data_IF_960133160382
#
_entry.id   IF_960133160382
#
_cell.length_a   1.000
_cell.length_b   1.000
_cell.length_c   1.000
_cell.angle_alpha   90.00
_cell.angle_beta   90.00
_cell.angle_gamma   90.00
#
_symmetry.space_group_name_H-M   'P 1'
#
loop_
_entity.id
_entity.type
_entity.pdbx_description
1 polymer ?
#
# COMPACT_ATOMS: atom_id res chain seq x y z
N UNK A 1 -22.57 -26.98 6.45
CA UNK A 1 -21.20 -26.21 6.92
C UNK A 1 -19.91 -26.39 6.48
N UNK A 2 -19.21 -25.45 5.54
CA UNK A 2 -18.16 -26.30 5.56
C UNK A 2 -17.24 -25.28 5.97
N UNK A 3 -16.54 -26.27 7.27
CA UNK A 3 -15.54 -25.73 8.22
C UNK A 3 -14.41 -25.26 7.59
N UNK A 4 -14.20 -23.89 7.58
CA UNK A 4 -13.45 -23.01 6.79
C UNK A 4 -11.72 -23.68 7.21
N UNK A 5 -10.94 -25.09 6.67
CA UNK A 5 -9.94 -25.59 6.82
C UNK A 5 -8.76 -24.17 7.32
N UNK A 6 -8.29 -24.09 8.46
CA UNK A 6 -7.29 -23.14 8.52
C UNK A 6 -6.21 -23.35 7.80
N UNK A 7 -5.05 -22.44 7.45
CA UNK A 7 -3.37 -22.92 7.14
C UNK A 7 -3.30 -24.08 7.72
N UNK A 8 -2.73 -24.27 8.70
CA UNK A 8 -2.34 -24.69 9.54
C UNK A 8 -3.08 -26.44 9.62
N UNK A 9 -4.26 -26.26 9.66
CA UNK A 9 -5.03 -27.90 9.46
C UNK A 9 -5.31 -28.21 7.72
N UNK A 10 -4.35 -27.12 6.76
CA UNK A 10 -4.07 -27.85 5.31
C UNK A 10 -2.89 -28.44 5.37
N UNK A 11 -1.97 -27.75 6.32
CA UNK A 11 -0.81 -28.18 6.34
C UNK A 11 -0.68 -30.14 6.73
N UNK A 12 -1.29 -29.60 8.17
CA UNK A 12 -1.62 -30.96 8.70
C UNK A 12 -2.28 -32.13 7.69
N UNK A 13 -3.04 -31.84 7.22
CA UNK A 13 -4.19 -32.62 6.34
C UNK A 13 -2.89 -33.21 5.24
N UNK A 14 -2.13 -32.69 4.68
CA UNK A 14 -1.55 -32.94 3.06
C UNK A 14 -0.18 -33.50 3.60
N UNK A 15 0.56 -33.25 5.20
CA UNK A 15 1.48 -34.27 5.66
C UNK A 15 0.89 -35.61 6.00
N UNK A 16 -0.36 -35.71 6.50
CA UNK A 16 -1.07 -37.18 6.85
C UNK A 16 -1.60 -37.81 5.81
N UNK A 17 -1.77 -36.86 4.60
CA UNK A 17 -2.45 -37.73 2.91
C UNK A 17 -1.01 -38.57 2.26
N UNK A 18 0.11 -37.38 2.47
CA UNK A 18 1.68 -37.79 2.22
C UNK A 18 2.10 -38.61 2.49
N UNK A 19 1.46 -39.38 3.74
CA UNK A 19 2.49 -40.25 4.81
C UNK A 19 3.56 -39.52 4.87
N UNK A 20 3.96 -38.53 5.53
CA UNK A 20 5.31 -37.83 5.34
C UNK A 20 5.17 -37.77 7.48
N UNK A 21 6.33 -37.82 7.48
CA UNK A 21 6.85 -37.26 9.10
C UNK A 21 6.84 -35.37 9.14
N UNK A 22 6.94 -34.79 10.18
CA UNK A 22 7.29 -33.51 10.25
C UNK A 22 8.66 -33.41 9.97
N UNK A 23 9.52 -34.55 10.65
CA UNK A 23 11.04 -34.10 10.01
C UNK A 23 11.47 -34.37 8.39
N UNK A 24 10.12 -35.00 7.86
CA UNK A 24 10.54 -35.09 6.02
C UNK A 24 10.35 -34.27 5.93
N UNK A 25 8.67 -33.32 6.35
CA UNK A 25 8.06 -32.25 5.31
C UNK A 25 8.94 -31.10 5.91
N UNK A 26 9.89 -31.09 6.87
CA UNK A 26 10.73 -29.72 7.39
C UNK A 26 11.85 -29.71 6.66
N UNK A 27 12.22 -30.77 6.15
CA UNK A 27 13.51 -31.28 4.88
C UNK A 27 13.43 -30.68 3.79
N UNK A 28 11.80 -31.22 3.69
CA UNK A 28 11.29 -30.32 1.98
C UNK A 28 11.43 -29.38 1.80
N UNK A 29 10.74 -28.41 2.75
CA UNK A 29 10.44 -26.75 3.21
C UNK A 29 12.03 -26.25 3.20
N UNK A 30 13.02 -26.61 3.58
CA UNK A 30 13.99 -26.08 4.61
C UNK A 30 13.65 -25.48 5.27
N UNK A 31 12.36 -25.52 6.36
CA UNK A 31 11.92 -25.10 7.81
C UNK A 31 12.75 -25.71 8.54
N UNK A 32 13.30 -25.43 9.89
CA UNK A 32 13.96 -25.89 10.97
C UNK A 32 12.27 -27.03 11.21
N UNK A 33 12.87 -28.28 11.81
CA UNK A 33 11.56 -29.24 11.91
C UNK A 33 11.04 -28.40 13.49
N UNK A 34 11.95 -28.14 14.42
CA UNK A 34 11.20 -27.07 15.51
C UNK A 34 10.27 -26.28 15.05
N UNK A 35 10.97 -25.68 14.16
CA UNK A 35 10.37 -23.85 14.05
C UNK A 35 8.55 -24.63 13.15
N UNK A 36 8.93 -25.68 12.31
CA UNK A 36 7.66 -26.05 11.46
C UNK A 36 7.00 -26.71 12.76
N UNK A 37 6.89 -27.57 13.27
CA UNK A 37 6.58 -27.99 14.87
C UNK A 37 5.76 -27.26 15.41
N UNK A 38 6.64 -26.37 16.07
CA UNK A 38 5.54 -24.96 16.68
C UNK A 38 5.19 -24.11 15.79
N UNK A 39 4.76 -23.73 14.73
CA UNK A 39 4.00 -23.25 13.41
C UNK A 39 2.86 -24.02 13.45
N UNK A 40 2.92 -25.70 13.34
CA UNK A 40 1.85 -26.81 13.24
C UNK A 40 1.03 -26.75 14.08
N UNK A 41 1.68 -26.79 15.66
CA UNK A 41 1.17 -26.50 17.04
C UNK A 41 0.19 -25.31 17.54
N UNK A 42 0.56 -24.03 16.83
CA UNK A 42 0.23 -22.48 17.12
C UNK A 42 1.29 -22.10 17.67
N UNK A 43 1.90 -22.36 18.18
CA UNK A 43 3.24 -22.03 19.34
C UNK A 43 4.07 -20.69 18.92
N UNK A 44 4.14 -21.05 17.42
CA UNK A 44 5.22 -19.82 16.46
C UNK A 44 3.81 -19.40 15.54
N UNK A 45 4.47 -17.60 15.12
CA UNK A 45 3.52 -17.60 14.21
C UNK A 45 4.25 -17.90 13.20
N UNK A 46 3.26 -18.22 11.81
CA UNK A 46 3.83 -18.43 10.06
C UNK A 46 4.40 -17.01 9.47
N UNK A 47 5.35 -17.12 9.35
CA UNK A 47 6.16 -16.11 8.25
C UNK A 47 5.44 -16.43 6.77
N UNK A 48 5.50 -15.10 5.85
CA UNK A 48 5.00 -14.78 4.56
C UNK A 48 5.90 -16.15 3.70
N UNK A 49 7.43 -15.80 3.96
CA UNK A 49 8.59 -16.69 3.78
C UNK A 49 8.37 -17.98 3.61
N UNK A 50 8.00 -18.30 5.13
CA UNK A 50 7.61 -19.77 5.40
C UNK A 50 6.18 -20.09 4.56
N UNK A 51 5.16 -19.63 4.58
CA UNK A 51 4.13 -19.98 3.72
C UNK A 51 4.52 -20.33 2.09
N UNK A 52 5.24 -19.27 2.19
CA UNK A 52 5.63 -19.31 0.16
C UNK A 52 6.45 -20.75 0.22
N UNK A 53 7.50 -21.06 1.26
CA UNK A 53 8.02 -22.68 1.18
C UNK A 53 7.28 -23.73 1.27
N UNK A 54 6.38 -23.48 2.15
CA UNK A 54 5.15 -24.29 2.76
C UNK A 54 4.27 -24.50 1.47
N UNK A 55 4.01 -23.87 0.69
CA UNK A 55 2.42 -23.79 -0.42
C UNK A 55 3.77 -24.37 -1.89
N UNK A 56 4.44 -24.03 -1.87
CA UNK A 56 5.43 -24.47 -2.85
C UNK A 56 6.19 -26.60 -3.10
N UNK A 57 6.19 -26.65 -1.50
CA UNK A 57 6.08 -28.13 -1.12
C UNK A 57 4.90 -28.80 -1.58
N UNK A 58 3.84 -28.51 -1.10
CA UNK A 58 2.45 -28.53 -1.32
C UNK A 58 2.03 -29.04 -2.89
N UNK A 59 2.83 -28.23 -3.50
CA UNK A 59 2.36 -28.47 -5.50
C UNK A 59 1.09 -27.36 -5.44
N UNK A 60 1.36 -25.69 -4.70
CA UNK A 60 0.24 -25.42 -4.88
C UNK A 60 0.60 -24.16 -5.58
N UNK A 61 -0.12 -23.18 -6.20
CA UNK A 61 0.05 -22.13 -6.91
C UNK A 61 0.68 -21.00 -6.02
N UNK A 62 1.84 -19.88 -6.12
CA UNK A 62 2.60 -18.55 -5.22
C UNK A 62 0.93 -17.71 -5.11
N UNK A 63 0.95 -17.62 -3.28
CA UNK A 63 -0.41 -16.90 -3.26
C UNK A 63 -1.58 -17.57 -3.07
N UNK A 64 -1.68 -18.77 -2.96
CA UNK A 64 -2.32 -19.81 -2.60
C UNK A 64 -3.26 -19.54 -1.21
N UNK A 65 -2.34 -19.46 -0.42
CA UNK A 65 -2.77 -19.26 1.09
C UNK A 65 -2.78 -17.63 1.85
N UNK A 66 -2.83 -16.53 0.44
CA UNK A 66 -2.67 -15.21 1.16
C UNK A 66 -3.71 -14.90 1.49
N UNK A 67 -5.30 -14.93 1.17
CA UNK A 67 -6.40 -14.16 1.85
C UNK A 67 -6.19 -14.79 3.09
N UNK A 68 -6.52 -15.87 3.10
CA UNK A 68 -6.29 -17.09 4.68
C UNK A 68 -5.27 -16.42 5.40
N UNK A 69 -4.14 -16.09 4.88
CA UNK A 69 -3.41 -15.47 6.05
C UNK A 69 -2.97 -14.04 6.48
N UNK A 70 -4.22 -13.07 5.76
CA UNK A 70 -4.36 -12.07 6.19
C UNK A 70 -4.94 -12.08 7.68
N UNK A 71 -6.03 -12.63 7.68
CA UNK A 71 -7.03 -13.19 8.69
C UNK A 71 -6.04 -13.47 10.00
N UNK A 72 -5.51 -15.18 9.31
CA UNK A 72 -5.02 -16.00 10.38
C UNK A 72 -3.61 -15.84 10.93
N UNK A 73 -2.88 -14.80 10.07
CA UNK A 73 -1.50 -14.87 11.05
C UNK A 73 -0.58 -13.18 10.92
N UNK A 74 -2.12 -12.32 10.20
CA UNK A 74 -1.48 -11.16 10.19
C UNK A 74 -2.44 -10.10 11.50
N UNK A 75 -3.44 -10.26 11.50
CA UNK A 75 -4.71 -9.69 11.88
C UNK A 75 -5.09 -10.39 13.11
N UNK A 76 -5.14 -11.62 13.40
CA UNK A 76 -5.64 -12.95 14.73
C UNK A 76 -5.12 -11.95 15.69
N UNK A 77 -3.78 -10.63 16.01
CA UNK A 77 -3.57 -9.96 16.95
C UNK A 77 -3.59 -8.65 16.69
N UNK A 78 -2.68 -8.00 17.55
CA UNK A 78 -2.15 -6.65 16.91
C UNK A 78 -1.45 -6.81 16.21
N UNK A 79 -1.57 -6.09 14.51
CA UNK A 79 -1.01 -6.68 13.60
C UNK A 79 0.91 -6.26 13.80
N UNK A 80 1.77 -6.74 13.21
CA UNK A 80 3.05 -6.45 13.39
C UNK A 80 3.76 -6.03 12.05
N UNK A 81 4.24 -4.82 11.87
CA UNK A 81 5.05 -4.28 10.89
C UNK A 81 5.74 -5.30 10.46
N UNK A 82 6.47 -5.92 11.16
CA UNK A 82 7.57 -6.99 10.73
C UNK A 82 7.14 -8.17 10.03
N UNK A 83 5.94 -8.30 10.16
CA UNK A 83 5.08 -9.69 9.32
C UNK A 83 4.28 -8.80 8.04
N UNK A 84 3.70 -7.73 8.67
CA UNK A 84 2.83 -6.94 7.60
C UNK A 84 3.90 -6.23 6.36
N UNK A 85 4.20 -6.10 6.50
CA UNK A 85 5.57 -5.30 5.27
C UNK A 85 5.99 -5.64 4.66
N UNK A 86 6.97 -7.19 5.43
CA UNK A 86 7.28 -8.46 3.59
C UNK A 86 5.40 -8.75 3.50
N UNK A 87 4.65 -8.97 3.82
CA UNK A 87 3.46 -10.11 3.23
C UNK A 87 2.91 -8.61 2.07
N UNK A 88 3.00 -7.08 2.28
CA UNK A 88 2.65 -6.49 1.09
C UNK A 88 3.75 -6.38 0.32
N UNK A 89 4.89 -6.47 0.21
CA UNK A 89 6.09 -6.70 -0.35
C UNK A 89 5.93 -7.74 -0.97
N UNK A 90 5.65 -8.73 -1.10
CA UNK A 90 5.13 -10.64 -1.40
C UNK A 90 3.99 -10.37 -2.02
N UNK A 91 2.67 -9.70 -1.68
CA UNK A 91 1.59 -9.46 -2.76
C UNK A 91 2.41 -8.41 -3.64
N UNK A 92 2.71 -7.51 -3.81
CA UNK A 92 3.44 -6.63 -5.35
C UNK A 92 4.27 -7.61 -6.01
N UNK A 93 4.97 -8.29 -5.82
CA UNK A 93 5.91 -9.25 -6.36
C UNK A 93 5.15 -10.59 -6.87
N UNK A 94 4.15 -10.83 -6.53
CA UNK A 94 3.67 -12.22 -7.63
C UNK A 94 2.05 -11.48 -7.68
N UNK A 95 1.64 -9.72 -7.95
CA UNK A 95 0.87 -9.42 -8.69
C UNK A 95 -0.57 -9.58 -7.80
N UNK A 96 -0.42 -9.97 -6.37
CA UNK A 96 -2.14 -10.43 -5.56
C UNK A 96 -2.35 -9.18 -4.92
N UNK A 97 -2.93 -8.05 -5.82
CA UNK A 97 -2.81 -6.42 -5.75
C UNK A 97 -4.37 -6.52 -4.52
N UNK A 98 -5.28 -7.75 -4.90
CA UNK A 98 -6.48 -7.65 -3.98
C UNK A 98 -6.22 -8.16 -2.89
N UNK A 99 -5.22 -9.03 -2.04
CA UNK A 99 -5.19 -9.31 -0.89
C UNK A 99 -3.87 -7.73 -0.52
N UNK A 100 -3.28 -7.18 -1.14
CA UNK A 100 -2.93 -6.09 -0.70
C UNK A 100 -3.52 -5.27 -0.25
N UNK A 101 -4.46 -4.88 -1.13
CA UNK A 101 -5.59 -3.76 -0.69
C UNK A 101 -6.64 -4.34 0.44
N UNK A 102 -6.65 -5.42 0.71
CA UNK A 102 -7.40 -6.22 1.93
C UNK A 102 -6.88 -5.98 2.82
N UNK A 103 -5.48 -6.25 3.11
CA UNK A 103 -4.48 -6.14 4.05
C UNK A 103 -3.94 -4.68 4.76
N UNK A 104 -3.87 -3.89 3.35
CA UNK A 104 -3.73 -2.72 3.70
C UNK A 104 -5.45 -2.05 4.59
N UNK A 105 -6.27 -2.39 3.67
CA UNK A 105 -7.60 -1.45 4.33
C UNK A 105 -8.10 -1.69 5.74
N UNK A 106 -7.04 -3.35 6.60
CA UNK A 106 -7.60 -3.70 7.57
C UNK A 106 -6.61 -3.04 8.57
N UNK A 107 -6.05 -1.70 7.96
CA UNK A 107 -4.89 -0.95 9.03
C UNK A 107 -5.69 0.36 9.17
N UNK A 108 -7.09 0.87 8.62
CA UNK A 108 -7.45 1.99 8.21
C UNK A 108 -7.48 2.86 9.59
N UNK A 109 -8.06 1.93 10.47
CA UNK A 109 -8.06 2.76 12.08
C UNK A 109 -6.94 2.67 13.26
N UNK A 110 -5.59 2.36 12.42
CA UNK A 110 -4.24 2.07 13.02
C UNK A 110 -3.70 2.92 12.59
N UNK A 111 -3.64 4.37 12.99
CA UNK A 111 -2.76 5.56 12.48
C UNK A 111 -0.98 4.79 12.74
N UNK A 112 -0.56 3.79 13.35
CA UNK A 112 0.55 3.80 13.85
C UNK A 112 1.47 3.02 12.71
N UNK A 113 0.73 2.50 11.35
CA UNK A 113 1.49 2.05 10.08
C UNK A 113 1.22 2.92 9.45
N UNK A 114 0.96 4.31 9.43
CA UNK A 114 0.66 5.36 8.04
C UNK A 114 2.04 5.68 7.97
N UNK A 115 3.08 5.86 8.39
CA UNK A 115 4.41 6.72 8.31
C UNK A 115 5.38 5.40 7.10
N UNK A 116 4.92 3.86 8.03
CA UNK A 116 5.64 2.62 7.85
C UNK A 116 4.89 2.36 5.82
N UNK A 117 3.54 2.67 5.74
CA UNK A 117 2.98 2.54 4.31
C UNK A 117 3.12 3.26 3.41
N UNK A 118 3.31 4.89 4.33
CA UNK A 118 3.90 5.67 2.95
C UNK A 118 5.23 5.49 2.33
N UNK A 119 5.82 5.42 3.32
CA UNK A 119 7.54 4.81 2.91
C UNK A 119 7.56 3.73 2.09
N UNK A 120 7.02 2.21 2.22
CA UNK A 120 6.79 1.77 1.12
C UNK A 120 5.98 1.83 -0.10
N UNK A 121 5.07 3.01 0.01
CA UNK A 121 4.73 3.45 -1.57
C UNK A 121 5.49 4.53 -2.34
N UNK A 122 6.04 5.24 -1.63
CA UNK A 122 7.33 5.91 -1.87
C UNK A 122 7.99 4.66 -2.77
N UNK A 123 8.52 3.73 -2.07
CA UNK A 123 9.56 2.66 -2.43
C UNK A 123 9.22 2.36 -4.05
N UNK A 124 7.52 0.94 -3.88
CA UNK A 124 6.92 1.44 -4.86
C UNK A 124 7.19 2.03 -6.26
N UNK A 125 6.70 3.57 -5.97
CA UNK A 125 6.92 4.09 -6.86
C UNK A 125 8.30 4.03 -7.39
N UNK A 126 9.47 4.29 -7.00
CA UNK A 126 10.91 4.01 -7.15
C UNK A 126 11.25 2.63 -7.72
N UNK A 127 10.43 1.42 -7.36
CA UNK A 127 10.35 0.21 -8.70
C UNK A 127 9.51 0.04 -9.87
N UNK A 128 9.13 1.40 -10.06
CA UNK A 128 7.67 1.68 -10.87
C UNK A 128 6.69 0.59 -10.77
N UNK A 129 6.05 0.74 -9.80
CA UNK A 129 4.94 -0.77 -9.16
C UNK A 129 3.74 0.60 -8.91
N UNK A 130 3.17 0.94 -9.70
CA UNK A 130 2.30 2.25 -9.75
C UNK A 130 1.50 1.62 -9.16
N UNK A 131 0.66 0.51 -9.41
CA UNK A 131 -0.42 -0.06 -8.95
C UNK A 131 -0.59 -0.19 -7.61
N UNK A 132 -0.04 -0.89 -6.99
CA UNK A 132 0.61 -1.60 -5.76
C UNK A 132 0.69 0.21 -4.69
N UNK A 133 1.72 0.96 -5.31
CA UNK A 133 1.93 2.34 -4.87
C UNK A 133 0.73 2.86 -4.65
N UNK A 134 -0.01 2.71 -5.66
CA UNK A 134 -1.55 3.71 -5.07
C UNK A 134 -2.73 2.88 -4.38
N UNK A 135 -2.62 1.96 -4.19
CA UNK A 135 -3.24 1.13 -2.60
C UNK A 135 -2.96 1.30 -1.58
N UNK A 136 -1.55 1.61 -1.40
CA UNK A 136 -1.36 2.34 -0.07
C UNK A 136 -1.25 3.79 0.29
N UNK A 137 -1.07 4.39 -0.94
CA UNK A 137 -1.68 5.85 -0.97
C UNK A 137 -3.17 6.75 -0.91
N UNK A 138 -3.55 5.60 -1.23
CA UNK A 138 -5.05 5.73 -1.00
C UNK A 138 -5.75 5.60 0.30
N UNK A 139 -5.15 4.34 0.92
CA UNK A 139 -5.32 3.88 2.51
C UNK A 139 -4.06 4.70 2.89
N UNK A 140 -3.58 5.87 3.09
CA UNK A 140 -3.09 6.81 3.75
C UNK A 140 -3.58 7.80 3.79
N UNK A 141 -4.25 8.48 2.29
CA UNK A 141 -5.13 9.79 2.26
C UNK A 141 -6.45 9.12 3.16
N UNK A 142 -6.47 8.12 3.18
CA UNK A 142 -8.25 7.61 4.06
C UNK A 142 -8.62 7.92 5.26
N UNK A 143 -7.05 7.52 5.59
CA UNK A 143 -6.83 7.10 7.33
C UNK A 143 -6.54 8.18 8.05
N UNK A 144 -5.90 9.47 6.91
CA UNK A 144 -5.54 11.33 7.38
C UNK A 144 -6.47 11.84 6.69
N UNK A 145 -7.15 11.62 6.21
CA UNK A 145 -8.84 12.27 6.01
C UNK A 145 -9.14 14.12 6.73
N UNK A 146 -9.06 13.63 8.19
CA UNK A 146 -9.46 14.69 9.09
C UNK A 146 -7.93 15.65 9.67
N UNK A 147 -6.74 15.22 9.06
CA UNK A 147 -5.64 15.41 9.62
C UNK A 147 -5.41 17.09 8.45
N UNK A 148 -4.57 18.05 9.01
CA UNK A 148 -3.67 18.54 8.22
C UNK A 148 -2.24 18.36 7.94
N UNK A 149 -2.16 17.12 7.53
CA UNK A 149 -0.82 16.81 7.47
C UNK A 149 0.08 16.46 5.83
N UNK A 150 1.08 17.13 5.54
CA UNK A 150 2.23 17.41 4.18
C UNK A 150 1.42 15.96 3.76
N UNK A 151 1.92 15.00 4.27
CA UNK A 151 2.16 13.38 4.10
C UNK A 151 0.92 13.35 3.39
N UNK A 152 -0.39 14.30 3.55
CA UNK A 152 -1.90 13.38 2.94
C UNK A 152 -2.01 14.39 1.74
N UNK A 153 -1.40 15.79 1.82
CA UNK A 153 -1.15 16.59 0.46
C UNK A 153 -0.53 15.65 -0.40
N UNK A 154 0.95 15.20 -0.18
CA UNK A 154 1.40 14.19 -0.99
C UNK A 154 1.38 12.98 -1.65
N UNK A 155 0.25 12.25 -0.63
CA UNK A 155 -0.35 11.39 -1.16
C UNK A 155 -1.36 11.42 -1.77
N UNK A 156 -1.84 12.86 -1.95
CA UNK A 156 -3.56 13.07 -2.69
C UNK A 156 -2.82 13.71 -4.14
N UNK A 157 -1.20 14.38 -3.90
CA UNK A 157 -0.61 14.59 -5.23
C UNK A 157 -0.06 13.95 -5.73
N UNK A 158 0.34 12.50 -5.50
CA UNK A 158 0.59 11.36 -6.37
C UNK A 158 -0.73 10.88 -6.74
N UNK A 159 -1.66 10.44 -6.05
CA UNK A 159 -2.87 9.54 -6.76
C UNK A 159 -3.39 10.51 -7.79
N UNK A 160 -3.61 12.16 -7.37
CA UNK A 160 -3.60 13.05 -8.71
C UNK A 160 -3.02 12.73 -9.79
N UNK A 161 -1.50 12.36 -9.63
CA UNK A 161 -0.65 12.51 -11.30
C UNK A 161 -0.84 11.50 -11.70
N UNK A 162 -1.44 10.07 -11.06
CA UNK A 162 -1.56 8.65 -12.00
C UNK A 162 -2.81 9.01 -12.19
N UNK A 163 -3.82 9.28 -11.73
CA UNK A 163 -5.44 9.73 -12.50
C UNK A 163 -4.98 10.57 -13.77
N UNK A 164 -4.30 10.94 -13.73
CA UNK A 164 -4.27 11.92 -15.01
C UNK A 164 -3.92 11.52 -16.23
N UNK A 165 -4.90 11.26 -17.17
CA UNK A 165 -5.11 10.38 -18.53
C UNK A 165 -4.93 11.40 -19.61
N UNK A 166 -5.29 10.70 -20.93
CA UNK A 166 -5.88 11.48 -21.91
C UNK A 166 -6.92 11.91 -22.05
N UNK A 167 -8.22 11.68 -20.96
CA UNK A 167 -9.36 11.91 -20.86
C UNK A 167 -9.48 13.20 -20.48
N UNK A 168 -9.87 14.51 -20.74
CA UNK A 168 -9.77 15.39 -20.45
C UNK A 168 -10.99 15.49 -18.57
N UNK A 169 -12.36 14.99 -19.13
CA UNK A 169 -13.11 14.72 -18.13
C UNK A 169 -12.94 14.32 -16.86
N UNK A 170 -12.24 12.98 -16.82
CA UNK A 170 -11.55 12.55 -15.73
C UNK A 170 -10.44 13.37 -15.28
N UNK A 171 -9.37 14.28 -16.15
CA UNK A 171 -8.76 14.82 -15.44
C UNK A 171 -9.57 16.14 -14.59
N UNK A 172 -10.35 16.45 -14.80
CA UNK A 172 -11.27 17.37 -14.55
C UNK A 172 -11.74 16.84 -13.10
N UNK A 173 -12.44 15.96 -13.13
CA UNK A 173 -12.63 15.30 -11.11
C UNK A 173 -11.67 14.75 -10.35
N UNK A 174 -10.32 14.71 -11.36
CA UNK A 174 -9.06 14.70 -10.38
C UNK A 174 -8.48 15.97 -10.21
N UNK A 175 -8.40 16.81 -10.72
CA UNK A 175 -8.60 18.25 -10.37
C UNK A 175 -9.67 18.82 -8.98
N UNK A 176 -10.58 18.39 -9.06
CA UNK A 176 -11.09 18.33 -7.80
C UNK A 176 -11.21 18.07 -6.58
N UNK A 177 -10.50 16.78 -6.70
CA UNK A 177 -10.21 15.78 -5.49
C UNK A 177 -9.22 16.09 -5.38
N UNK A 178 -8.46 17.03 -6.06
CA UNK A 178 -6.65 17.14 -5.50
C UNK A 178 -6.69 18.54 -5.05
N UNK A 179 -7.68 19.34 -5.63
CA UNK A 179 -7.22 20.97 -5.39
C UNK A 179 -7.14 21.27 -3.46
N UNK A 180 -8.06 20.80 -3.23
CA UNK A 180 -8.25 21.20 -1.64
C UNK A 180 -6.46 21.34 -1.01
N UNK A 181 -6.23 19.98 -1.49
CA UNK A 181 -4.39 19.98 -0.77
C UNK A 181 -3.38 20.65 -0.93
N UNK A 182 -3.55 21.47 -2.32
CA UNK A 182 -2.50 22.05 -3.35
C UNK A 182 -1.73 23.08 -2.26
N UNK A 183 -2.01 23.64 -1.64
CA UNK A 183 -1.51 25.00 -0.90
C UNK A 183 -0.86 24.19 0.63
N UNK A 184 -1.28 23.02 0.83
CA UNK A 184 -0.36 22.04 1.59
C UNK A 184 0.58 21.27 1.46
N UNK A 185 1.00 21.40 0.17
CA UNK A 185 2.27 20.43 -0.30
C UNK A 185 3.04 21.41 -0.08
N UNK A 186 4.63 20.55 0.29
CA UNK A 186 5.68 21.36 0.27
C UNK A 186 6.13 22.14 -0.86
N UNK A 187 6.98 23.30 -0.79
CA UNK A 187 7.62 24.04 -1.49
C UNK A 187 8.37 23.30 -2.80
N UNK A 188 8.82 21.86 -2.97
CA UNK A 188 9.37 21.65 -3.73
C UNK A 188 8.67 20.98 -4.74
N UNK A 189 6.95 20.66 -4.59
CA UNK A 189 6.17 19.83 -5.48
C UNK A 189 4.89 20.70 -5.59
N UNK A 190 4.90 21.81 -4.92
CA UNK A 190 3.58 22.75 -4.75
C UNK A 190 3.31 23.66 -5.88
N UNK A 191 4.79 24.35 -6.63
CA UNK A 191 4.47 25.15 -8.00
C UNK A 191 4.41 24.62 -8.63
N UNK A 192 5.09 22.85 -9.22
CA UNK A 192 4.55 22.19 -10.66
C UNK A 192 3.11 21.91 -10.23
N UNK A 193 2.20 21.74 -9.01
CA UNK A 193 1.26 20.92 -8.79
C UNK A 193 0.27 22.17 -9.39
N UNK A 194 0.81 23.70 -9.15
CA UNK A 194 -0.46 25.03 -9.61
C UNK A 194 -0.12 24.91 -11.07
N UNK A 195 1.22 24.83 -11.59
CA UNK A 195 0.62 24.69 -12.79
C UNK A 195 0.22 23.25 -13.72
N UNK A 196 -0.06 22.00 -13.34
CA UNK A 196 -0.55 20.88 -13.57
C UNK A 196 -2.31 21.46 -13.55
N UNK A 197 -2.42 21.78 -12.29
CA UNK A 197 -4.03 22.29 -12.28
C UNK A 197 -4.05 23.18 -13.01
N UNK A 198 -4.03 24.24 -13.05
CA UNK A 198 -3.92 25.56 -13.97
C UNK A 198 -4.11 25.53 -15.14
N UNK A 199 -3.06 24.36 -15.97
CA UNK A 199 -3.71 23.67 -17.14
C UNK A 199 -4.63 22.85 -17.97
N UNK A 200 -5.05 22.20 -16.63
CA UNK A 200 -6.01 21.21 -16.98
C UNK A 200 -6.92 22.07 -16.69
N UNK A 201 -7.61 22.96 -16.01
CA UNK A 201 -8.98 23.92 -16.03
C UNK A 201 -8.64 24.56 -17.16
N UNK A 202 -7.32 25.51 -17.91
CA UNK A 202 -7.29 25.51 -19.00
C UNK A 202 -7.94 25.18 -20.36
N UNK A 203 -7.27 23.58 -20.37
CA UNK A 203 -7.77 22.77 -21.03
C UNK A 203 -9.41 22.26 -21.14
N UNK A 204 -10.14 22.78 -19.85
CA UNK A 204 -11.17 22.22 -19.52
C UNK A 204 -12.50 23.65 -19.37
N UNK A 205 -11.60 25.12 -20.82
CA UNK A 205 -12.09 26.31 -20.84
C UNK A 205 -13.21 26.58 -19.35
N UNK A 206 -12.25 26.15 -17.70
CA UNK A 206 -12.76 26.99 -16.77
C UNK A 206 -11.84 28.07 -15.99
N UNK A 207 -11.83 29.14 -17.29
CA UNK A 207 -10.84 30.35 -16.82
C UNK A 207 -10.49 30.87 -15.66
N UNK A 208 -11.69 31.17 -14.95
CA UNK A 208 -11.62 31.83 -13.74
C UNK A 208 -11.11 30.94 -12.60
N UNK A 209 -10.84 29.82 -12.86
CA UNK A 209 -10.31 28.62 -11.67
C UNK A 209 -8.61 28.84 -12.06
N UNK A 210 -8.47 28.89 -13.61
CA UNK A 210 -7.16 28.94 -13.96
C UNK A 210 -6.30 30.19 -13.55
N UNK A 211 -6.84 31.55 -13.80
CA UNK A 211 -6.65 32.83 -13.08
C UNK A 211 -6.44 32.83 -11.90
N UNK A 212 -7.97 32.38 -10.75
CA UNK A 212 -7.57 32.47 -9.45
C UNK A 212 -6.66 31.31 -8.94
N UNK A 213 -6.32 30.58 -9.84
CA UNK A 213 -4.65 29.84 -8.74
C UNK A 213 -3.35 29.81 -9.86
N UNK A 214 -3.70 30.85 -11.03
CA UNK A 214 -2.86 31.50 -11.29
C UNK A 214 -2.01 32.89 -10.35
N UNK A 215 -3.18 33.58 -10.21
CA UNK A 215 -2.67 34.42 -9.03
C UNK A 215 -2.23 33.72 -7.69
N UNK A 216 -2.69 33.26 -7.12
CA UNK A 216 -2.41 32.22 -5.98
C UNK A 216 -0.90 31.91 -6.07
N UNK A 217 -0.60 31.40 -7.81
CA UNK A 217 0.74 30.48 -7.75
C UNK A 217 1.95 32.02 -7.65
N UNK A 218 1.28 32.63 -7.99
CA UNK A 218 2.64 34.33 -8.27
C UNK A 218 2.55 34.88 -6.60
N UNK A 219 1.63 34.92 -5.93
CA UNK A 219 1.58 35.28 -4.26
C UNK A 219 2.29 34.60 -3.97
N UNK A 220 2.58 33.13 -4.21
CA UNK A 220 3.47 32.12 -3.15
C UNK A 220 5.18 32.37 -3.87
N UNK A 221 5.31 32.75 -5.07
CA UNK A 221 6.36 32.90 -5.54
C UNK A 221 7.25 33.79 -5.15
N UNK A 222 6.33 35.04 -4.79
CA UNK A 222 7.22 36.44 -4.32
C UNK A 222 7.40 36.07 -2.88
N UNK A 223 6.49 35.25 -2.20
CA UNK A 223 6.88 35.26 -0.93
C UNK A 223 8.20 33.82 -0.09
N UNK A 224 8.19 33.12 -1.84
CA UNK A 224 9.85 32.17 -0.75
C UNK A 224 11.10 32.85 -1.64
N UNK A 225 10.43 33.95 -2.93
CA UNK A 225 11.81 34.99 -3.20
C UNK A 225 12.22 36.21 -1.76
N UNK A 226 11.34 36.23 -1.21
CA UNK A 226 11.75 37.02 -0.42
C UNK A 226 12.69 36.17 1.12
N UNK A 227 11.72 35.22 1.39
CA UNK A 227 12.42 33.98 2.13
C UNK A 227 14.02 33.73 2.28
N UNK A 228 13.98 33.48 0.87
CA UNK A 228 15.80 33.24 0.39
C UNK A 228 16.58 34.34 0.92
N UNK A 229 15.84 35.27 0.34
CA UNK A 229 16.71 36.66 0.35
C UNK A 229 16.92 36.86 2.13
N UNK A 230 17.03 36.23 2.80
CA UNK A 230 17.01 36.66 4.09
C UNK A 230 17.67 35.76 5.10
N UNK A 231 18.25 34.79 4.55
CA UNK A 231 19.14 33.84 4.81
C UNK A 231 20.63 34.13 4.01
#
# INVERSE_FOLDING_TARGET
MKGTTTIRGEIEHFIKERGLTINQFARATGINSGTLSSIINGRRPLSVKQLDQITSVMGLEEGHFFERYIEECIFHSTPDWRRLGPFLYRCMELDKLDCLDTAVRMTLDNTTYLPMLYELAETFVQEAKYKAAMLLYECVAESEKYQHSERLALCQYRLFNHRIENNQESNGQAVVLFEPYLERLNEAYQLGAYLRVINIYSSLNQWDNAQRLAKRMGERLENNMITVSIF
#
